data_IF_316815603109
#
_entry.id   IF_316815603109
#
_cell.length_a   1.000
_cell.length_b   1.000
_cell.length_c   1.000
_cell.angle_alpha   90.00
_cell.angle_beta   90.00
_cell.angle_gamma   90.00
#
_symmetry.space_group_name_H-M   'P 1'
#
loop_
_entity.id
_entity.type
_entity.pdbx_description
1 polymer ?
#
# COMPACT_ATOMS: atom_id res chain seq x y z
N UNK A 1 5.31 4.60 17.97
CA UNK A 1 5.79 5.38 16.37
C UNK A 1 5.22 4.53 15.67
N UNK A 2 4.30 4.59 14.50
CA UNK A 2 4.35 3.78 13.07
C UNK A 2 4.80 4.84 11.85
N UNK A 3 5.41 3.99 10.67
CA UNK A 3 5.08 4.84 9.30
C UNK A 3 4.53 3.25 8.59
N UNK A 4 3.46 4.11 7.48
CA UNK A 4 2.78 3.43 6.40
C UNK A 4 3.71 3.29 5.14
N UNK A 5 3.94 2.34 4.47
CA UNK A 5 4.13 2.49 3.29
C UNK A 5 3.21 2.43 1.77
N UNK A 6 3.04 3.33 1.31
CA UNK A 6 2.20 3.33 0.14
C UNK A 6 2.65 3.25 -1.05
N UNK A 7 1.99 3.16 -1.86
CA UNK A 7 2.58 2.72 -3.52
C UNK A 7 1.59 2.17 -4.41
N UNK A 8 1.51 1.92 -5.60
CA UNK A 8 1.53 0.81 -6.60
C UNK A 8 2.26 -0.07 -6.70
N UNK A 9 1.79 -1.36 -7.33
CA UNK A 9 2.43 -2.65 -7.25
C UNK A 9 3.63 -2.18 -8.51
N UNK A 10 5.00 -2.72 -7.52
CA UNK A 10 6.21 -2.59 -8.44
C UNK A 10 6.38 -1.51 -8.09
N UNK A 11 6.06 -0.34 -7.05
CA UNK A 11 6.80 0.81 -6.41
C UNK A 11 8.18 0.85 -5.58
N UNK A 12 8.30 -0.31 -5.09
CA UNK A 12 9.05 -0.57 -4.49
C UNK A 12 9.10 -0.49 -2.58
N UNK A 13 7.75 -0.39 -2.30
CA UNK A 13 7.42 -0.46 -0.63
C UNK A 13 7.93 -1.59 -0.06
N UNK A 14 8.10 -2.77 -0.21
CA UNK A 14 9.12 -4.09 0.87
C UNK A 14 10.70 -3.76 0.26
N UNK A 15 10.65 -3.00 -0.19
CA UNK A 15 12.27 -2.77 -0.25
C UNK A 15 12.76 -1.95 1.04
N UNK A 16 12.07 -0.07 0.51
CA UNK A 16 12.14 0.66 1.46
C UNK A 16 11.63 0.47 2.89
N UNK A 17 10.76 -1.04 3.65
CA UNK A 17 10.17 -1.07 3.90
C UNK A 17 11.50 -1.90 5.19
N UNK A 18 12.30 -2.68 4.32
CA UNK A 18 13.56 -3.76 5.20
C UNK A 18 14.56 -2.21 5.04
N UNK A 19 14.81 -1.87 4.28
CA UNK A 19 16.01 -0.92 4.17
C UNK A 19 15.99 0.58 5.51
N UNK A 20 14.98 1.19 5.67
CA UNK A 20 14.30 1.67 6.82
C UNK A 20 14.17 1.31 8.19
N UNK A 21 13.46 0.34 8.02
CA UNK A 21 13.85 -0.78 9.53
C UNK A 21 14.78 -1.07 10.05
N UNK A 22 15.93 -1.15 8.88
CA UNK A 22 17.31 -1.77 9.18
C UNK A 22 17.70 -0.36 9.88
N UNK A 23 17.33 0.86 9.32
CA UNK A 23 18.39 2.19 9.23
C UNK A 23 18.02 2.85 10.53
N UNK A 24 16.68 2.81 11.56
CA UNK A 24 16.07 2.97 12.24
C UNK A 24 16.23 2.22 13.58
N UNK A 25 16.52 0.69 12.99
CA UNK A 25 16.24 -0.66 14.04
C UNK A 25 14.71 -0.57 14.77
N UNK A 26 13.63 -0.28 13.85
CA UNK A 26 12.70 -0.71 13.64
C UNK A 26 11.72 -1.63 13.01
N UNK A 27 10.79 -2.42 13.94
CA UNK A 27 10.21 -3.23 13.32
C UNK A 27 9.63 -3.19 12.14
N UNK A 28 9.83 -4.13 11.32
CA UNK A 28 9.41 -4.68 9.83
C UNK A 28 7.86 -5.25 9.73
N UNK A 29 7.01 -4.32 9.29
CA UNK A 29 5.74 -5.47 8.92
C UNK A 29 5.30 -5.40 7.75
N UNK A 30 5.22 -6.97 7.24
CA UNK A 30 5.05 -6.82 5.77
C UNK A 30 3.65 -7.30 5.23
N UNK A 31 3.35 -7.01 4.00
CA UNK A 31 1.88 -7.11 3.77
C UNK A 31 1.57 -9.21 3.50
N UNK A 32 0.82 -9.91 4.52
CA UNK A 32 0.25 -11.05 3.93
C UNK A 32 -0.29 -10.89 2.66
N UNK A 33 0.23 -11.64 1.63
CA UNK A 33 0.02 -12.06 0.21
C UNK A 33 0.41 -13.31 0.10
N UNK A 34 0.83 -14.07 0.70
CA UNK A 34 1.17 -15.51 0.38
C UNK A 34 0.10 -16.04 0.82
N UNK A 35 -0.88 -16.41 1.92
CA UNK A 35 -1.53 -17.10 1.67
C UNK A 35 -3.21 -16.62 1.77
N UNK A 36 -3.42 -15.71 0.68
CA UNK A 36 -4.58 -15.23 0.43
C UNK A 36 -5.60 -16.58 -0.60
N UNK A 37 -6.40 -17.02 -0.07
CA UNK A 37 -6.98 -18.41 -0.75
C UNK A 37 -7.91 -17.84 -1.66
N UNK A 38 -8.20 -16.26 -2.04
CA UNK A 38 -8.87 -15.67 -3.17
C UNK A 38 -7.85 -15.61 -4.43
N UNK A 39 -6.66 -14.99 -4.22
CA UNK A 39 -5.33 -14.78 -5.15
C UNK A 39 -5.93 -15.27 -6.62
N UNK A 40 -5.47 -16.67 -6.85
CA UNK A 40 -5.84 -17.21 -8.02
C UNK A 40 -7.04 -17.14 -8.58
N UNK A 41 -8.18 -17.29 -7.93
CA UNK A 41 -9.64 -17.59 -8.77
C UNK A 41 -9.58 -15.69 -9.04
N UNK A 42 -9.35 -14.83 -8.38
CA UNK A 42 -9.07 -13.50 -8.39
C UNK A 42 -8.94 -13.35 -10.12
N UNK A 43 -7.99 -13.53 -10.68
CA UNK A 43 -7.02 -13.38 -11.49
C UNK A 43 -8.04 -13.90 -13.14
N UNK A 44 -8.92 -15.11 -12.25
CA UNK A 44 -10.08 -16.63 -13.51
C UNK A 44 -10.78 -15.36 -13.70
N UNK A 45 -11.78 -14.59 -12.51
CA UNK A 45 -13.15 -14.26 -12.51
C UNK A 45 -13.15 -12.95 -11.34
N UNK A 46 -12.55 -11.60 -12.26
CA UNK A 46 -12.32 -10.54 -11.32
C UNK A 46 -14.30 -10.24 -10.91
N UNK A 47 -15.06 -10.02 -11.84
CA UNK A 47 -16.17 -10.17 -11.18
C UNK A 47 -16.84 -11.03 -10.22
N UNK A 48 -16.38 -12.36 -10.04
CA UNK A 48 -16.77 -13.50 -8.92
C UNK A 48 -16.55 -13.01 -7.61
N UNK A 49 -14.56 -12.45 -7.65
CA UNK A 49 -14.14 -12.92 -6.81
C UNK A 49 -13.58 -11.65 -6.18
N UNK A 50 -13.59 -10.57 -6.75
CA UNK A 50 -13.02 -8.77 -6.27
C UNK A 50 -13.21 -8.70 -4.96
N UNK A 51 -14.94 -8.77 -4.72
CA UNK A 51 -15.38 -8.34 -3.38
C UNK A 51 -14.69 -9.10 -2.12
N UNK A 52 -14.64 -10.40 -2.48
CA UNK A 52 -14.26 -11.66 -1.17
C UNK A 52 -12.77 -11.12 -1.17
N UNK A 53 -11.63 -11.11 -2.38
CA UNK A 53 -10.08 -10.67 -1.80
C UNK A 53 -10.06 -9.65 -1.52
N UNK A 54 -11.02 -8.01 -1.57
CA UNK A 54 -11.06 -7.45 -1.29
C UNK A 54 -11.07 -7.12 0.51
N UNK A 55 -12.42 -7.83 1.09
CA UNK A 55 -12.67 -8.10 2.18
C UNK A 55 -11.30 -8.88 2.58
N UNK A 56 -11.17 -9.91 2.61
CA UNK A 56 -10.02 -10.50 3.20
C UNK A 56 -8.74 -9.81 3.31
N UNK A 57 -8.16 -8.86 2.32
CA UNK A 57 -7.41 -7.95 2.71
C UNK A 57 -7.72 -6.49 3.39
N UNK A 58 -8.63 -6.19 3.18
CA UNK A 58 -9.19 -5.23 4.77
C UNK A 58 -9.26 -5.93 6.40
N UNK A 59 -9.32 -7.21 6.17
CA UNK A 59 -9.81 -7.80 7.50
C UNK A 59 -8.31 -8.34 8.06
N UNK A 60 -7.11 -8.95 7.17
CA UNK A 60 -5.50 -8.71 7.97
C UNK A 60 -5.11 -7.81 8.01
N UNK A 61 -5.12 -6.28 7.07
CA UNK A 61 -4.65 -4.83 7.05
C UNK A 61 -5.15 -4.22 8.70
N UNK A 62 -6.56 -4.80 8.76
CA UNK A 62 -7.17 -4.38 9.97
C UNK A 62 -6.44 -4.71 11.73
N UNK A 63 -6.16 -6.49 10.72
CA UNK A 63 -5.55 -6.95 12.36
C UNK A 63 -4.35 -6.95 12.20
N UNK A 64 -3.63 -6.55 11.51
CA UNK A 64 -2.20 -5.68 11.27
C UNK A 64 -1.97 -4.50 12.65
N UNK A 65 -2.81 -3.84 11.54
CA UNK A 65 -2.78 -2.09 12.29
C UNK A 65 -3.41 -2.16 14.12
N UNK A 66 -4.25 -3.21 14.30
CA UNK A 66 -4.57 -3.52 15.52
C UNK A 66 -3.35 -3.97 16.90
N UNK A 67 -2.81 -4.75 16.03
CA UNK A 67 -1.10 -5.32 16.73
C UNK A 67 -0.54 -4.11 16.95
N UNK A 68 -0.30 -3.28 15.92
CA UNK A 68 0.68 -1.91 15.65
C UNK A 68 -0.35 -1.25 16.65
N UNK A 69 -1.34 -0.68 17.29
CA UNK A 69 -1.62 -0.11 18.15
C UNK A 69 -1.41 -0.30 19.61
N UNK A 70 -1.32 -2.08 20.10
CA UNK A 70 -0.86 -2.73 21.22
C UNK A 70 0.48 -2.78 21.71
N UNK A 71 1.01 -2.59 20.34
CA UNK A 71 3.00 -2.30 20.51
C UNK A 71 3.32 -1.19 20.97
N UNK A 72 4.54 -1.68 21.65
CA UNK A 72 5.45 -0.44 22.15
C UNK A 72 6.45 -0.16 21.25
N UNK A 73 6.76 -1.12 20.18
CA UNK A 73 7.91 -0.92 19.08
C UNK A 73 7.45 0.31 18.41
N UNK A 74 8.40 0.62 17.48
CA UNK A 74 8.40 1.65 16.39
C UNK A 74 8.34 1.00 15.04
N UNK A 75 7.15 1.03 14.58
CA UNK A 75 7.04 0.02 12.83
C UNK A 75 7.38 0.62 11.84
N UNK A 76 7.63 -0.04 11.11
CA UNK A 76 7.15 0.29 9.47
C UNK A 76 6.76 -0.83 8.83
N UNK A 77 5.45 -0.23 8.33
CA UNK A 77 4.27 -1.05 7.78
C UNK A 77 4.25 -1.18 6.29
N UNK A 78 4.61 -2.12 5.22
CA UNK A 78 4.14 -2.34 4.04
C UNK A 78 3.03 -2.16 4.01
N UNK A 79 2.25 -1.19 2.99
CA UNK A 79 0.57 -0.86 2.75
C UNK A 79 -0.10 -1.07 4.05
N UNK A 80 -0.84 0.26 3.98
CA UNK A 80 -1.89 0.63 5.03
C UNK A 80 -3.13 -0.07 5.07
N UNK A 81 -3.98 0.22 5.92
CA UNK A 81 -5.42 -0.38 5.27
C UNK A 81 -6.55 0.47 4.73
N UNK A 82 -5.62 1.98 4.50
CA UNK A 82 -6.40 2.79 3.68
C UNK A 82 -6.52 3.09 2.02
N UNK A 83 -4.97 2.32 1.66
CA UNK A 83 -5.27 1.82 0.22
C UNK A 83 -5.64 0.80 -0.09
N UNK A 84 -6.27 -0.10 0.49
CA UNK A 84 -7.40 -1.37 0.31
C UNK A 84 -8.85 -0.43 -0.26
N UNK A 85 -9.13 0.27 0.83
CA UNK A 85 -10.18 0.80 0.20
C UNK A 85 -9.93 2.08 -0.75
N UNK A 86 -9.67 2.92 -0.79
CA UNK A 86 -9.61 4.23 -1.44
C UNK A 86 -8.74 3.53 -2.76
N UNK A 87 -7.89 2.89 -3.11
CA UNK A 87 -7.29 2.54 -4.36
C UNK A 87 -8.06 1.48 -4.70
N UNK A 88 -7.46 -0.06 -4.20
CA UNK A 88 -7.90 -1.00 -4.72
C UNK A 88 -9.61 -1.44 -4.78
N UNK A 89 -10.27 -1.58 -3.98
CA UNK A 89 -11.26 -1.62 -3.76
C UNK A 89 -11.81 -0.67 -4.70
N UNK A 90 -11.92 0.54 -4.62
CA UNK A 90 -12.73 1.53 -5.36
C UNK A 90 -12.06 1.73 -6.88
N UNK A 91 -10.56 0.57 -7.26
CA UNK A 91 -10.89 0.58 -8.76
C UNK A 91 -11.13 -0.65 -9.32
N UNK A 92 -11.77 -1.53 -8.56
CA UNK A 92 -12.29 -2.75 -8.58
C UNK A 92 -14.16 -2.77 -8.87
N UNK A 93 -14.07 -1.49 -8.04
CA UNK A 93 -15.62 -1.04 -8.32
C UNK A 93 -16.01 -0.10 -9.45
N UNK A 94 -14.85 0.62 -9.39
CA UNK A 94 -15.20 1.49 -11.01
C UNK A 94 -15.17 1.09 -11.85
N UNK A 95 -14.71 -0.11 -12.20
CA UNK A 95 -14.46 -1.45 -13.14
C UNK A 95 -15.60 -2.49 -13.25
N UNK A 96 -16.34 -1.84 -12.79
CA UNK A 96 -17.46 -2.85 -12.21
C UNK A 96 -17.11 -4.05 -11.60
N UNK A 97 -16.46 -4.73 -11.45
CA UNK A 97 -15.88 -5.86 -10.81
C UNK A 97 -16.52 -6.07 -9.15
N UNK A 98 -16.79 -5.37 -8.77
CA UNK A 98 -17.79 -4.97 -7.62
C UNK A 98 -19.16 -4.18 -7.20
N UNK A 99 -20.31 -4.31 -7.22
CA UNK A 99 -21.58 -4.28 -7.19
C UNK A 99 -21.52 -3.11 -6.32
N UNK A 100 -22.90 -2.03 -6.71
CA UNK A 100 -22.51 -0.37 -5.54
C UNK A 100 -23.26 -0.80 -4.28
N UNK A 101 -24.01 -2.03 -4.20
CA UNK A 101 -24.31 -2.78 -2.72
C UNK A 101 -23.19 -3.19 -2.21
N UNK A 102 -22.53 -4.13 -2.52
CA UNK A 102 -20.91 -4.52 -2.16
C UNK A 102 -20.34 -3.21 -1.68
N UNK A 103 -19.93 -2.81 -2.54
CA UNK A 103 -19.22 -1.41 -2.49
C UNK A 103 -19.61 -0.53 -1.15
N UNK A 104 -20.54 -0.08 -0.96
CA UNK A 104 -21.31 0.38 0.16
C UNK A 104 -21.13 -0.17 1.16
N UNK A 105 -21.62 -1.89 1.18
CA UNK A 105 -21.40 -2.27 2.60
C UNK A 105 -19.87 -2.53 3.20
N UNK A 106 -18.96 -2.85 2.14
CA UNK A 106 -17.54 -2.77 2.24
C UNK A 106 -16.91 -1.63 2.87
N UNK A 107 -17.12 -0.22 2.48
CA UNK A 107 -17.10 1.36 2.85
C UNK A 107 -17.71 1.40 4.46
N UNK A 108 -18.68 1.14 4.67
CA UNK A 108 -18.96 0.65 5.75
C UNK A 108 -18.57 -0.01 7.39
N UNK A 109 -18.32 -1.32 6.40
CA UNK A 109 -17.26 -2.16 7.50
C UNK A 109 -15.84 -1.29 7.54
N UNK A 110 -15.01 -0.62 6.57
CA UNK A 110 -13.90 -0.19 7.09
C UNK A 110 -14.15 1.35 7.75
N UNK A 111 -15.52 2.06 7.67
CA UNK A 111 -15.70 3.20 8.62
C UNK A 111 -15.90 2.55 10.03
N UNK A 112 -16.43 1.62 10.56
CA UNK A 112 -16.00 1.06 11.44
C UNK A 112 -15.19 0.38 12.24
N UNK A 113 -14.19 -0.13 11.09
CA UNK A 113 -12.79 -0.29 11.88
C UNK A 113 -11.81 0.83 11.91
N UNK A 114 -11.84 1.60 11.21
CA UNK A 114 -11.08 3.07 10.88
C UNK A 114 -11.41 3.62 11.73
N UNK A 115 -12.21 3.65 12.84
CA UNK A 115 -12.87 4.04 14.32
C UNK A 115 -11.67 3.67 15.58
N UNK A 116 -11.35 2.40 14.96
CA UNK A 116 -10.45 1.71 16.38
C UNK A 116 -8.73 1.66 16.32
N UNK A 117 -8.54 2.48 15.29
CA UNK A 117 -7.26 2.39 15.06
C UNK A 117 -6.91 3.90 14.53
N UNK A 118 -5.18 4.08 15.26
CA UNK A 118 -4.84 5.06 14.50
C UNK A 118 -4.12 5.25 13.01
N UNK A 119 -4.11 6.76 12.87
CA UNK A 119 -3.78 6.53 10.97
C UNK A 119 -2.13 6.59 11.78
N UNK A 120 -1.22 6.17 10.08
CA UNK A 120 0.35 6.42 10.53
C UNK A 120 0.64 7.77 11.50
N UNK A 121 1.77 7.55 12.00
CA UNK A 121 2.56 9.01 12.48
C UNK A 121 3.22 9.92 11.36
N UNK A 122 3.38 8.85 10.02
CA UNK A 122 3.60 9.60 9.18
C UNK A 122 3.30 8.34 7.88
N UNK A 123 2.60 8.59 6.55
CA UNK A 123 2.60 7.69 5.40
C UNK A 123 3.40 8.18 4.33
N UNK A 124 3.95 7.47 4.20
CA UNK A 124 5.52 7.62 2.64
C UNK A 124 4.73 7.30 1.63
N UNK A 125 4.60 7.58 0.59
CA UNK A 125 3.41 7.73 -0.56
C UNK A 125 4.91 7.11 -1.48
N UNK A 126 4.98 6.29 -2.12
CA UNK A 126 6.27 5.79 -3.51
C UNK A 126 5.41 6.09 -4.51
N UNK A 127 5.59 7.31 -5.10
CA UNK A 127 5.17 7.78 -6.50
C UNK A 127 5.41 7.34 -7.58
N UNK A 128 5.53 6.78 -8.53
CA UNK A 128 6.32 5.98 -9.58
C UNK A 128 5.10 6.11 -10.90
N UNK A 129 5.75 6.71 -11.93
CA UNK A 129 5.34 6.06 -13.28
C UNK A 129 4.83 4.64 -13.85
N UNK A 130 4.38 4.43 -14.82
CA UNK A 130 3.70 3.24 -14.84
C UNK A 130 4.72 2.31 -15.76
N UNK A 131 5.73 3.04 -16.35
CA UNK A 131 6.99 2.19 -17.63
C UNK A 131 7.90 2.03 -15.94
N UNK A 132 8.01 2.43 -15.13
CA UNK A 132 8.77 1.91 -14.05
C UNK A 132 8.20 1.37 -13.28
N UNK A 133 6.84 1.19 -12.75
CA UNK A 133 5.81 -0.08 -12.28
C UNK A 133 6.40 -1.24 -12.77
N UNK A 134 6.33 -1.05 -14.52
CA UNK A 134 6.16 -2.45 -15.37
C UNK A 134 7.34 -2.82 -15.35
N UNK A 135 8.38 -2.07 -15.02
CA UNK A 135 9.73 -2.76 -15.31
C UNK A 135 10.21 -3.42 -14.20
N UNK A 136 10.05 -3.06 -12.99
CA UNK A 136 10.16 -3.60 -11.82
C UNK A 136 9.15 -4.79 -11.33
N UNK A 137 8.20 -4.89 -11.74
CA UNK A 137 6.74 -5.68 -11.92
C UNK A 137 7.86 -7.14 -12.70
N UNK A 138 8.70 -7.16 -13.95
CA UNK A 138 9.05 -7.78 -14.70
C UNK A 138 10.29 -8.29 -13.95
N UNK A 139 11.08 -7.55 -13.48
CA UNK A 139 12.31 -7.90 -12.64
C UNK A 139 12.26 -8.76 -11.63
N UNK A 140 11.17 -8.83 -10.79
CA UNK A 140 10.80 -9.41 -9.57
C UNK A 140 10.36 -10.67 -10.22
N UNK A 141 9.62 -11.12 -10.93
CA UNK A 141 9.23 -12.28 -11.28
C UNK A 141 8.00 -13.01 -11.03
N UNK A 142 7.49 -12.01 -10.57
CA UNK A 142 5.96 -12.93 -10.04
C UNK A 142 5.23 -13.42 -10.94
N UNK A 143 4.80 -14.71 -11.58
CA UNK A 143 3.98 -15.64 -11.97
C UNK A 143 2.61 -14.36 -12.43
N UNK A 144 1.94 -14.56 -11.38
CA UNK A 144 0.30 -13.44 -12.01
C UNK A 144 0.47 -12.03 -11.40
N UNK A 145 1.70 -11.39 -11.50
CA UNK A 145 2.14 -10.08 -11.55
C UNK A 145 1.94 -9.50 -13.13
N UNK A 146 2.58 -10.54 -13.83
CA UNK A 146 3.02 -10.68 -15.01
C UNK A 146 2.11 -10.06 -16.37
N UNK A 147 0.75 -10.95 -15.42
CA UNK A 147 -0.49 -10.16 -16.36
C UNK A 147 -1.12 -9.09 -15.98
N UNK A 148 -0.19 -8.79 -15.38
CA UNK A 148 -1.46 -7.26 -14.75
C UNK A 148 -1.27 -6.06 -16.43
N UNK A 149 -2.91 -5.63 -16.67
CA UNK A 149 -2.74 -5.18 -17.75
C UNK A 149 -2.04 -3.34 -17.29
N UNK A 150 -1.37 -3.13 -18.21
CA UNK A 150 -0.79 -1.21 -17.82
C UNK A 150 -2.53 -0.42 -17.67
N UNK A 151 -3.41 -0.54 -18.10
CA UNK A 151 -4.41 0.38 -17.84
C UNK A 151 -4.48 -0.15 -16.56
N UNK A 152 -4.77 -0.94 -15.70
CA UNK A 152 -4.88 -1.24 -14.34
C UNK A 152 -4.10 -0.88 -13.27
N UNK A 153 -2.43 -0.54 -14.37
CA UNK A 153 -1.32 -0.26 -13.36
C UNK A 153 -2.09 1.62 -13.12
N UNK A 154 -2.16 1.83 -14.49
CA UNK A 154 -2.87 3.67 -14.58
C UNK A 154 -3.71 3.50 -13.97
N UNK A 155 -4.69 3.13 -13.68
CA UNK A 155 -5.96 3.33 -12.94
C UNK A 155 -5.53 3.24 -11.37
N UNK A 156 -4.61 2.50 -10.89
CA UNK A 156 -4.15 2.76 -9.59
C UNK A 156 -3.46 3.88 -8.98
N UNK A 157 -3.03 4.08 -10.22
CA UNK A 157 -2.13 5.82 -10.05
C UNK A 157 -2.98 7.01 -9.80
N UNK A 158 -3.66 6.95 -11.09
CA UNK A 158 -4.78 7.97 -10.65
C UNK A 158 -5.42 8.09 -9.30
N UNK A 159 -5.98 6.68 -8.95
CA UNK A 159 -6.41 6.53 -7.28
C UNK A 159 -5.53 7.00 -6.20
N UNK A 160 -4.49 6.60 -6.60
CA UNK A 160 -3.36 6.81 -5.41
C UNK A 160 -3.03 8.56 -5.08
N UNK A 161 -3.48 9.13 -6.65
CA UNK A 161 -3.31 10.55 -6.56
C UNK A 161 -4.41 11.22 -5.39
N UNK A 162 -5.69 10.74 -6.12
CA UNK A 162 -6.57 11.31 -5.48
C UNK A 162 -6.59 11.38 -3.82
N UNK A 163 -6.28 9.76 -3.62
CA UNK A 163 -6.32 9.55 -2.14
C UNK A 163 -5.75 10.25 -1.66
N UNK A 164 -4.30 10.57 -1.74
CA UNK A 164 -2.96 11.20 -1.08
C UNK A 164 -3.57 12.70 -1.09
N UNK A 165 -3.98 13.13 -1.72
CA UNK A 165 -4.57 14.59 -2.11
C UNK A 165 -5.94 15.12 -1.31
N UNK A 166 -6.59 14.34 -1.56
CA UNK A 166 -8.51 14.79 -1.10
C UNK A 166 -9.14 14.02 0.02
N UNK A 167 -8.37 12.46 -0.11
CA UNK A 167 -8.68 11.82 1.25
C UNK A 167 -8.10 11.46 2.49
N UNK A 168 -7.03 11.74 2.46
CA UNK A 168 -6.18 11.45 3.74
C UNK A 168 -6.01 12.55 3.93
N UNK A 169 -5.90 12.40 5.96
CA UNK A 169 -6.09 13.02 6.70
C UNK A 169 -4.35 13.32 7.53
N UNK A 170 -4.10 12.44 7.37
CA UNK A 170 -2.42 12.29 8.12
C UNK A 170 -1.38 13.34 7.27
N UNK A 171 -0.37 13.16 8.01
CA UNK A 171 1.08 13.10 7.25
C UNK A 171 1.46 12.84 6.42
N UNK A 172 1.61 13.44 5.52
CA UNK A 172 2.14 12.33 4.27
C UNK A 172 3.82 12.90 3.40
N UNK A 173 4.44 12.33 3.07
CA UNK A 173 5.92 12.66 2.62
C UNK A 173 5.26 11.73 1.04
N UNK A 174 5.66 12.70 0.14
CA UNK A 174 5.86 12.03 -1.16
C UNK A 174 6.94 11.87 -1.92
N UNK A 175 7.42 10.53 -2.19
CA UNK A 175 8.84 10.15 -2.82
C UNK A 175 8.76 10.08 -3.88
N UNK A 176 9.66 10.14 -5.55
CA UNK A 176 9.26 10.18 -6.35
C UNK A 176 10.53 8.72 -6.69
N UNK A 177 9.87 7.82 -6.52
CA UNK A 177 10.75 7.12 -6.68
C UNK A 177 11.69 6.90 -8.31
N UNK A 178 11.02 7.28 -9.35
CA UNK A 178 11.68 6.89 -10.62
C UNK A 178 12.62 8.17 -10.55
N UNK A 179 13.14 8.99 -9.40
CA UNK A 179 14.33 9.96 -9.72
C UNK A 179 15.88 9.46 -8.67
N UNK A 180 14.96 8.03 -8.10
CA UNK A 180 16.00 7.41 -7.03
C UNK A 180 16.34 5.86 -6.86
N UNK A 181 17.39 5.65 -6.91
CA UNK A 181 18.13 4.25 -6.54
C UNK A 181 18.32 3.93 -5.52
N UNK A 182 17.12 4.34 -4.20
CA UNK A 182 17.98 3.90 -2.54
C UNK A 182 18.64 2.75 -2.37
N UNK A 183 18.37 1.65 -3.57
CA UNK A 183 18.89 0.15 -3.21
C UNK A 183 19.95 0.26 -3.43
N UNK A 184 20.62 0.54 -4.60
CA UNK A 184 22.04 0.77 -4.78
C UNK A 184 23.21 2.18 -4.40
N UNK A 185 22.34 3.22 -4.33
CA UNK A 185 22.72 4.14 -4.09
C UNK A 185 22.55 5.21 -2.84
N UNK A 186 23.76 4.35 -1.57
CA UNK A 186 23.30 5.13 -0.17
C UNK A 186 23.06 6.77 -0.53
N UNK A 187 23.41 7.48 -0.89
CA UNK A 187 22.86 8.97 -1.12
C UNK A 187 21.40 8.95 -1.17
N UNK A 188 20.70 8.43 -1.92
CA UNK A 188 19.40 8.42 -1.95
C UNK A 188 18.56 7.89 -1.22
N UNK A 189 19.12 6.85 -0.41
CA UNK A 189 18.42 6.21 0.84
C UNK A 189 18.66 7.32 2.11
N UNK A 190 19.88 8.20 2.23
CA UNK A 190 20.35 9.26 3.28
C UNK A 190 19.20 10.68 2.67
N UNK A 191 19.05 11.04 1.52
CA UNK A 191 17.74 11.71 1.02
C UNK A 191 16.44 11.62 1.36
N UNK A 192 15.81 10.41 1.37
CA UNK A 192 14.57 9.67 2.21
C UNK A 192 14.60 9.76 3.84
N UNK A 193 15.91 9.52 4.35
CA UNK A 193 15.96 9.17 5.82
C UNK A 193 15.69 10.91 6.31
N UNK A 194 16.39 11.52 5.93
CA UNK A 194 16.98 13.39 6.63
C UNK A 194 15.50 13.74 6.41
N UNK A 195 14.68 13.53 4.60
CA UNK A 195 13.10 14.07 5.11
C UNK A 195 12.32 13.49 5.78
N UNK A 196 12.01 12.15 6.61
CA UNK A 196 11.67 11.69 7.81
C UNK A 196 11.72 11.94 8.40
N UNK A 197 12.85 12.10 8.92
CA UNK A 197 13.36 12.64 10.31
C UNK A 197 13.05 14.48 10.54
N UNK A 198 13.00 15.21 9.33
CA UNK A 198 12.35 16.27 9.55
C UNK A 198 11.25 16.69 9.74
N UNK A 199 10.29 15.72 9.20
CA UNK A 199 8.79 15.64 8.95
C UNK A 199 8.74 14.85 10.74
N UNK A 200 8.79 14.07 11.28
CA UNK A 200 9.02 13.23 12.71
C UNK A 200 9.31 13.78 13.34
N UNK A 201 10.41 15.06 13.68
CA UNK A 201 11.08 15.51 14.68
C UNK A 201 12.30 14.31 15.57
N UNK A 202 12.84 13.64 14.66
CA UNK A 202 13.37 12.48 15.31
C UNK A 202 15.22 12.26 14.99
#
# INVERSE_FOLDING_TARGET
MYIGIAGNIGSGKTTLTEMLAEHYQWEPRYETVVDNPYMDDYYKDLHRWSFALEVFFLKERFKDVLQISESENNIILDRTLHEGVFVFAANNYAQGNISDRDFETYMELYEIMVEKVKLPDLMIYLRSSVPHLVENIQKRGRVYEQKIPIEYLQGLNDRYDDFIRNKYKGKVLVIDVDKLDYKTRPEDLKLITDQIDSVLSI
#
